data_IF_609624306936
#
_entry.id   IF_609624306936
#
_cell.length_a   1.000
_cell.length_b   1.000
_cell.length_c   1.000
_cell.angle_alpha   90.00
_cell.angle_beta   90.00
_cell.angle_gamma   90.00
#
_symmetry.space_group_name_H-M   'P 1'
#
loop_
_entity.id
_entity.type
_entity.pdbx_description
1 polymer ?
#
# COMPACT_ATOMS: atom_id res chain seq x y z
N UNK A 1 10.11 4.90 5.43
CA UNK A 1 9.72 3.20 5.22
C UNK A 1 11.29 2.66 4.42
N UNK A 2 11.96 2.68 4.33
CA UNK A 2 13.06 1.84 3.68
C UNK A 2 14.09 1.08 4.68
N UNK A 3 13.27 0.06 5.00
CA UNK A 3 13.53 -1.15 5.61
C UNK A 3 15.10 -2.48 4.77
N UNK A 4 15.78 -3.01 5.31
CA UNK A 4 16.85 -3.67 4.36
C UNK A 4 16.48 -4.10 3.20
N UNK A 5 14.85 -4.72 3.19
CA UNK A 5 14.15 -5.05 1.90
C UNK A 5 14.08 -4.69 0.88
N UNK A 6 14.30 -4.51 -0.27
CA UNK A 6 13.79 -3.14 -1.21
C UNK A 6 12.87 -4.24 -2.04
N UNK A 7 11.69 -4.56 -1.76
CA UNK A 7 10.79 -5.37 -2.78
C UNK A 7 10.41 -4.29 -4.11
N UNK A 8 11.21 -5.05 -5.02
CA UNK A 8 10.84 -4.40 -6.33
C UNK A 8 9.55 -4.39 -6.42
N UNK A 9 9.05 -3.67 -7.89
CA UNK A 9 7.54 -3.54 -8.50
C UNK A 9 7.50 -5.27 -8.73
N UNK A 10 8.42 -6.02 -9.47
CA UNK A 10 8.31 -7.04 -10.27
C UNK A 10 7.85 -8.51 -8.66
N UNK A 11 8.21 -7.94 -7.82
CA UNK A 11 7.81 -8.71 -6.52
C UNK A 11 6.49 -8.87 -6.39
N UNK A 12 6.06 -7.15 -5.99
CA UNK A 12 4.73 -7.19 -5.46
C UNK A 12 3.71 -7.44 -6.73
N UNK A 13 3.95 -7.61 -8.02
CA UNK A 13 3.23 -8.49 -8.94
C UNK A 13 3.21 -9.45 -8.83
N UNK A 14 4.12 -10.51 -8.31
CA UNK A 14 4.13 -11.66 -8.43
C UNK A 14 3.45 -12.09 -7.11
N UNK A 15 3.22 -11.57 -6.15
CA UNK A 15 2.98 -12.27 -4.88
C UNK A 15 1.02 -11.65 -5.02
N UNK A 16 1.06 -10.73 -5.76
CA UNK A 16 -0.55 -10.04 -5.71
C UNK A 16 -1.89 -10.45 -6.64
N UNK A 17 -0.68 -10.87 -7.67
CA UNK A 17 -1.58 -10.71 -9.11
C UNK A 17 -2.09 -12.10 -9.08
N UNK A 18 -2.39 -12.86 -8.32
CA UNK A 18 -3.23 -14.07 -8.09
C UNK A 18 -4.10 -13.54 -7.43
N UNK A 19 -4.29 -12.84 -6.59
CA UNK A 19 -5.60 -12.58 -5.39
C UNK A 19 -6.95 -11.43 -5.83
N UNK A 20 -6.38 -11.01 -7.22
CA UNK A 20 -7.14 -10.70 -8.28
C UNK A 20 -7.60 -9.08 -7.11
N UNK A 21 -7.05 -8.41 -6.22
CA UNK A 21 -7.39 -7.35 -5.72
C UNK A 21 -7.88 -6.14 -6.89
N UNK A 22 -9.39 -6.27 -6.25
CA UNK A 22 -9.98 -4.66 -7.06
C UNK A 22 -8.95 -2.93 -6.07
N UNK A 23 -9.46 -2.13 -7.08
CA UNK A 23 -9.43 -0.89 -6.54
C UNK A 23 -9.75 -0.87 -5.03
N UNK A 24 -10.89 -0.93 -4.99
CA UNK A 24 -12.06 -0.62 -4.25
C UNK A 24 -11.68 -1.15 -2.43
N UNK A 25 -11.01 -2.29 -2.77
CA UNK A 25 -10.12 -3.30 -1.76
C UNK A 25 -8.79 -2.84 -1.45
N UNK A 26 -8.44 -2.21 -2.39
CA UNK A 26 -7.03 -1.74 -1.99
C UNK A 26 -7.21 -0.42 -1.45
N UNK A 27 -7.91 0.25 -1.72
CA UNK A 27 -8.53 1.76 -1.20
C UNK A 27 -8.60 1.40 0.46
N UNK A 28 -9.55 0.26 0.91
CA UNK A 28 -10.51 0.17 1.75
C UNK A 28 -8.96 -0.72 3.12
N UNK A 29 -7.77 -1.32 2.40
CA UNK A 29 -6.98 -1.36 3.10
C UNK A 29 -5.93 -0.26 3.72
N UNK A 30 -5.96 0.59 2.20
CA UNK A 30 -4.86 2.20 2.69
C UNK A 30 -5.94 2.60 4.27
N UNK A 31 -7.37 3.13 3.88
CA UNK A 31 -8.44 3.67 4.86
C UNK A 31 -7.89 2.97 6.30
N UNK A 32 -7.91 1.82 6.35
CA UNK A 32 -7.52 0.90 7.74
C UNK A 32 -6.19 1.10 8.39
N UNK A 33 -5.15 1.05 7.69
CA UNK A 33 -3.39 1.68 7.64
C UNK A 33 -3.78 2.55 8.41
N UNK A 34 -4.35 3.68 7.39
CA UNK A 34 -4.22 5.36 7.82
C UNK A 34 -4.91 5.85 9.91
N UNK A 35 -5.97 5.22 9.55
CA UNK A 35 -6.15 4.42 10.69
C UNK A 35 -5.69 4.15 12.03
N UNK A 36 -5.14 3.35 11.26
CA UNK A 36 -4.35 2.55 12.37
C UNK A 36 -3.03 3.33 12.98
N UNK A 37 -2.54 3.68 11.96
CA UNK A 37 -1.27 4.66 12.24
C UNK A 37 -1.45 6.20 12.95
N UNK A 38 -2.95 6.82 13.01
CA UNK A 38 -3.65 7.61 13.51
C UNK A 38 -3.48 7.25 15.18
N UNK A 39 -4.07 6.06 15.38
CA UNK A 39 -4.19 5.39 16.89
C UNK A 39 -2.83 5.52 17.50
N UNK A 40 -1.82 5.06 16.46
CA UNK A 40 -0.70 5.03 17.11
C UNK A 40 -0.14 6.69 17.36
N UNK A 41 -0.21 7.34 17.10
CA UNK A 41 -0.22 9.23 17.23
C UNK A 41 1.41 9.49 16.27
N UNK A 42 1.19 8.63 15.10
CA UNK A 42 2.04 9.00 13.96
C UNK A 42 2.13 9.92 13.48
N UNK A 43 3.10 10.64 12.71
CA UNK A 43 2.68 11.91 12.62
C UNK A 43 1.94 12.25 11.20
N UNK A 44 1.37 13.15 10.87
CA UNK A 44 0.51 13.26 9.83
C UNK A 44 1.05 12.95 8.15
N UNK A 45 2.41 14.30 8.65
CA UNK A 45 3.46 14.01 7.61
C UNK A 45 4.02 12.56 7.02
N UNK A 46 4.27 11.70 8.48
CA UNK A 46 4.38 10.49 7.94
C UNK A 46 3.40 9.69 7.66
N UNK A 47 2.17 9.78 7.70
CA UNK A 47 0.94 9.07 7.54
C UNK A 47 0.92 9.25 6.17
N UNK A 48 1.26 10.95 5.45
CA UNK A 48 0.97 10.84 4.02
C UNK A 48 1.70 10.54 3.05
N UNK A 49 3.21 10.56 4.13
CA UNK A 49 3.98 10.16 2.77
C UNK A 49 4.36 8.43 2.34
N UNK A 50 3.35 7.61 3.35
CA UNK A 50 3.46 6.42 3.40
C UNK A 50 2.01 5.93 2.29
N UNK A 51 0.99 6.83 2.83
CA UNK A 51 0.03 6.77 1.91
C UNK A 51 0.30 6.82 0.48
N UNK A 52 0.97 8.00 0.65
CA UNK A 52 1.21 8.09 -1.27
C UNK A 52 1.77 7.19 -1.93
N UNK A 53 3.65 6.41 -1.10
CA UNK A 53 4.05 5.73 -1.41
C UNK A 53 3.23 4.43 -1.84
N UNK A 54 2.19 4.02 -0.82
CA UNK A 54 1.68 2.98 -1.13
C UNK A 54 0.70 2.76 -2.51
N UNK A 55 0.23 4.14 -2.36
CA UNK A 55 -0.97 4.46 -3.90
C UNK A 55 -0.21 4.67 -5.04
N UNK A 56 1.08 5.10 -4.70
CA UNK A 56 1.99 4.99 -6.30
C UNK A 56 2.53 3.92 -6.87
N UNK A 57 2.09 3.01 -5.74
CA UNK A 57 2.81 1.61 -6.20
C UNK A 57 1.45 0.57 -6.67
N UNK A 58 -0.09 1.14 -6.31
CA UNK A 58 -1.17 0.29 -6.60
C UNK A 58 -1.15 -0.68 -7.54
N UNK A 59 -0.47 -0.17 -8.97
CA UNK A 59 -0.74 -0.67 -10.14
C UNK A 59 0.38 -2.02 -10.09
N UNK A 60 1.19 -1.97 -9.05
CA UNK A 60 1.75 -3.24 -8.96
C UNK A 60 1.02 -4.62 -8.16
N UNK A 61 -0.39 -3.90 -7.28
CA UNK A 61 -0.87 -4.92 -6.47
C UNK A 61 -2.60 -5.14 -6.99
N UNK A 62 -3.14 -4.14 -7.05
CA UNK A 62 -4.25 -4.16 -8.02
C UNK A 62 -4.44 -4.97 -9.44
N UNK A 63 -5.72 -5.65 -9.55
CA UNK A 63 -5.87 -6.29 -10.86
C UNK A 63 -6.03 -5.59 -11.88
N UNK A 64 -5.36 -5.19 -13.11
CA UNK A 64 -6.00 -4.21 -13.83
C UNK A 64 -7.28 -5.14 -14.31
N UNK A 65 -8.67 -4.22 -14.58
CA UNK A 65 -10.00 -5.02 -14.79
C UNK A 65 -9.63 -4.15 -16.32
#
# INVERSE_FOLDING_TARGET
MGGPTNYSNEALKRMHGHLRISTAQFEELIDILVETLEDFDVEQQDIEITKKDMTDRSQYIVANS
#
